data_IF_777337966184
#
_entry.id   IF_777337966184
#
_cell.length_a   1.000
_cell.length_b   1.000
_cell.length_c   1.000
_cell.angle_alpha   90.00
_cell.angle_beta   90.00
_cell.angle_gamma   90.00
#
_symmetry.space_group_name_H-M   'P 1'
#
loop_
_entity.id
_entity.type
_entity.pdbx_description
1 polymer ?
#
# COMPACT_ATOMS: atom_id res chain seq x y z
N UNK A 1 -1.17 -10.37 4.52
CA UNK A 1 0.04 -9.86 4.18
C UNK A 1 -0.20 -9.25 2.50
N UNK A 2 0.21 -7.94 1.81
CA UNK A 2 0.27 -7.27 1.11
C UNK A 2 1.36 -6.77 0.56
N UNK A 3 2.53 -6.33 1.46
CA UNK A 3 3.14 -5.62 1.58
C UNK A 3 4.23 -5.15 -0.21
N UNK A 4 4.23 -6.38 -0.21
CA UNK A 4 5.01 -6.60 -1.80
C UNK A 4 4.12 -5.93 -2.91
N UNK A 5 3.20 -5.91 -2.85
CA UNK A 5 1.93 -6.11 -3.77
C UNK A 5 1.73 -4.61 -3.67
N UNK A 6 1.55 -4.08 -3.02
CA UNK A 6 1.16 -2.71 -2.87
C UNK A 6 2.43 -1.84 -3.47
N UNK A 7 3.86 -2.25 -2.84
CA UNK A 7 5.04 -1.43 -2.89
C UNK A 7 5.39 -1.55 -4.54
N UNK A 8 5.12 -2.93 -5.15
CA UNK A 8 5.50 -2.92 -6.70
C UNK A 8 4.07 -1.94 -7.61
N UNK A 9 2.51 -2.25 -7.19
CA UNK A 9 2.28 -1.45 -7.70
C UNK A 9 2.47 -0.03 -7.43
N UNK A 10 2.45 0.70 -6.12
CA UNK A 10 2.63 2.42 -6.06
C UNK A 10 3.71 2.06 -6.63
N UNK A 11 5.01 1.40 -7.05
CA UNK A 11 5.94 2.03 -8.03
C UNK A 11 5.69 1.95 -9.65
N UNK A 12 4.72 1.25 -10.23
CA UNK A 12 4.09 1.40 -11.51
C UNK A 12 3.22 2.41 -11.48
N UNK A 13 2.40 2.68 -10.69
CA UNK A 13 1.67 4.31 -10.60
C UNK A 13 2.71 5.10 -10.78
N UNK A 14 3.57 5.40 -9.95
CA UNK A 14 4.70 6.60 -10.50
C UNK A 14 5.23 6.38 -11.45
N UNK A 15 5.76 5.27 -12.16
CA UNK A 15 6.35 5.11 -13.68
C UNK A 15 5.37 5.72 -14.38
N UNK A 16 4.05 5.11 -14.68
CA UNK A 16 3.63 5.57 -15.37
C UNK A 16 2.88 7.04 -15.33
N UNK A 17 2.93 7.70 -14.30
CA UNK A 17 3.06 9.05 -13.87
C UNK A 17 4.15 9.75 -14.33
N UNK A 18 5.17 8.77 -15.15
CA UNK A 18 6.04 9.90 -15.46
C UNK A 18 7.16 10.19 -14.41
N UNK A 19 6.70 9.53 -13.02
CA UNK A 19 7.92 10.05 -12.18
C UNK A 19 8.89 9.26 -12.10
N UNK A 20 9.91 8.76 -11.69
CA UNK A 20 11.24 8.05 -11.52
C UNK A 20 11.50 7.62 -10.59
N UNK A 21 10.62 6.60 -10.23
CA UNK A 21 10.70 5.92 -8.84
C UNK A 21 11.62 4.66 -8.92
N UNK A 22 12.25 4.85 -7.43
CA UNK A 22 12.99 3.87 -7.26
C UNK A 22 12.45 2.77 -5.81
N UNK A 23 12.31 1.41 -6.46
CA UNK A 23 11.52 0.66 -5.65
C UNK A 23 12.41 -0.37 -4.62
N UNK A 24 12.32 -0.34 -3.94
CA UNK A 24 12.96 -2.02 -3.11
C UNK A 24 12.70 -1.66 -1.79
N UNK A 25 14.00 -1.80 -0.53
CA UNK A 25 14.05 -2.46 0.78
C UNK A 25 13.74 -3.27 1.13
N UNK A 26 12.86 -3.92 1.80
CA UNK A 26 12.92 -5.66 2.14
C UNK A 26 12.23 -6.48 0.73
N UNK A 27 12.13 -5.69 0.05
CA UNK A 27 11.53 -6.39 -1.57
C UNK A 27 12.67 -5.68 -2.51
N UNK A 28 13.41 -6.97 -3.17
CA UNK A 28 13.59 -6.57 -4.67
C UNK A 28 15.37 -5.70 -4.09
N UNK A 29 15.66 -4.46 -4.84
CA UNK A 29 17.01 -4.04 -4.23
C UNK A 29 16.78 -3.47 -2.92
N UNK A 30 17.97 -3.71 -2.25
CA UNK A 30 18.13 -2.99 -1.24
C UNK A 30 18.01 -1.46 -0.83
N UNK A 31 17.56 -0.66 0.07
CA UNK A 31 17.54 0.57 0.22
C UNK A 31 18.97 1.16 0.18
N UNK A 32 19.95 1.13 0.51
CA UNK A 32 20.93 1.55 0.45
C UNK A 32 21.34 1.56 -1.07
N UNK A 33 21.30 0.61 -1.90
CA UNK A 33 21.72 0.73 -3.18
C UNK A 33 21.38 1.40 -4.44
N UNK A 34 19.96 1.23 -4.00
CA UNK A 34 18.73 2.38 -4.33
C UNK A 34 19.56 3.99 -4.44
N UNK A 35 19.72 3.97 -3.30
CA UNK A 35 20.12 5.71 -2.62
C UNK A 35 22.09 6.03 -3.13
N UNK A 36 22.46 4.85 -3.33
CA UNK A 36 23.95 5.22 -4.13
C UNK A 36 23.69 4.92 -5.44
N UNK A 37 22.85 5.10 -6.00
CA UNK A 37 22.34 5.31 -7.87
C UNK A 37 22.46 6.22 -8.44
N UNK A 38 23.25 6.49 -9.04
CA UNK A 38 24.39 7.80 -9.44
C UNK A 38 23.08 9.19 -9.68
N UNK A 39 21.82 8.54 -10.69
CA UNK A 39 20.86 9.70 -11.14
C UNK A 39 19.91 8.97 -10.04
N UNK A 40 19.64 10.28 -9.11
CA UNK A 40 19.02 10.33 -7.87
C UNK A 40 17.36 10.18 -8.30
N UNK A 41 16.15 9.07 -8.26
CA UNK A 41 14.93 9.10 -7.97
C UNK A 41 14.61 10.10 -7.53
N UNK A 42 13.72 10.92 -7.83
CA UNK A 42 12.33 11.76 -7.34
C UNK A 42 11.47 11.16 -6.43
N UNK A 43 11.40 9.55 -6.48
CA UNK A 43 10.63 9.11 -5.61
C UNK A 43 11.19 7.61 -4.91
N UNK A 44 10.94 7.66 -3.61
CA UNK A 44 11.78 6.00 -3.49
C UNK A 44 10.30 5.51 -2.94
N UNK A 45 9.93 4.12 -2.93
CA UNK A 45 8.63 3.34 -2.61
C UNK A 45 9.87 2.06 -1.88
N UNK A 46 9.61 2.00 -0.54
CA UNK A 46 9.85 1.30 0.45
C UNK A 46 9.03 0.21 0.91
N UNK A 47 9.60 -0.84 0.73
CA UNK A 47 8.69 -2.00 1.71
C UNK A 47 10.09 -2.27 2.76
N UNK A 48 8.98 -2.13 4.21
CA UNK A 48 10.03 -2.05 5.24
C UNK A 48 9.04 -3.21 6.18
N UNK A 49 10.26 -3.71 6.82
CA UNK A 49 10.03 -5.01 7.26
C UNK A 49 9.91 -4.12 9.31
N UNK A 50 8.96 -5.04 9.88
CA UNK A 50 9.05 -4.65 11.12
C UNK A 50 10.50 -4.64 11.97
N UNK A 51 11.58 -5.49 11.94
CA UNK A 51 13.01 -5.72 11.98
C UNK A 51 13.47 -4.72 11.15
N UNK A 52 13.14 -3.81 10.23
CA UNK A 52 13.86 -2.68 9.80
C UNK A 52 13.20 -1.52 10.74
N UNK A 53 12.32 -1.10 11.14
CA UNK A 53 11.66 -0.09 11.52
C UNK A 53 12.11 -0.40 13.27
N UNK A 54 12.26 -1.71 13.62
CA UNK A 54 12.84 -1.59 15.07
C UNK A 54 13.98 -0.69 15.11
N UNK A 55 14.82 -0.64 14.56
CA UNK A 55 16.59 0.16 14.34
C UNK A 55 16.45 1.19 12.97
N UNK A 56 15.29 1.89 12.87
CA UNK A 56 14.64 3.15 12.25
C UNK A 56 14.75 4.53 12.84
N UNK A 57 15.26 5.30 13.01
CA UNK A 57 14.94 6.83 13.61
C UNK A 57 14.26 7.73 13.78
N UNK A 58 14.88 7.64 11.97
CA UNK A 58 15.16 8.93 10.97
C UNK A 58 14.29 9.14 9.69
N UNK A 59 13.34 7.54 9.66
CA UNK A 59 12.32 8.14 8.62
C UNK A 59 10.92 8.73 8.76
N UNK A 60 11.06 10.02 7.64
CA UNK A 60 9.98 10.54 7.60
C UNK A 60 9.92 10.64 6.41
N UNK A 61 8.80 9.53 6.07
CA UNK A 61 7.97 9.30 5.29
C UNK A 61 7.01 10.15 4.61
N UNK A 62 6.59 10.75 3.10
CA UNK A 62 5.85 11.58 2.70
C UNK A 62 4.63 10.93 2.87
N UNK A 63 4.44 9.26 2.53
CA UNK A 63 3.17 8.97 2.87
C UNK A 63 3.66 7.51 3.42
N UNK A 64 2.88 7.05 4.51
CA UNK A 64 3.52 5.89 5.27
C UNK A 64 1.86 5.29 5.46
N UNK A 65 2.11 3.49 5.12
CA UNK A 65 1.09 3.04 5.34
C UNK A 65 1.65 2.06 6.62
N UNK A 66 0.48 1.21 6.77
CA UNK A 66 0.48 0.03 7.64
C UNK A 66 -0.90 -1.07 7.10
N UNK A 67 -0.69 -1.84 6.40
CA UNK A 67 -1.78 -2.71 5.61
C UNK A 67 -2.69 -3.66 6.74
N UNK A 68 -2.51 -4.25 7.36
CA UNK A 68 -2.81 -5.06 8.10
C UNK A 68 -2.25 -5.64 9.32
N UNK A 69 -2.49 -6.15 10.45
CA UNK A 69 -1.93 -6.55 11.66
C UNK A 69 -2.48 -7.80 11.69
N UNK A 70 -1.64 -9.20 11.17
CA UNK A 70 -1.91 -10.48 11.43
C UNK A 70 -0.96 -10.89 12.19
N UNK A 71 -1.22 -12.12 13.31
CA UNK A 71 -0.01 -12.62 14.07
C UNK A 71 1.04 -13.41 13.26
N UNK A 72 2.25 -12.56 12.74
CA UNK A 72 3.25 -13.44 12.07
C UNK A 72 4.29 -12.75 12.76
N UNK A 73 5.38 -13.77 12.51
CA UNK A 73 6.34 -13.84 13.00
C UNK A 73 6.68 -13.87 14.71
N UNK A 74 5.59 -14.46 15.49
CA UNK A 74 5.35 -14.25 17.12
C UNK A 74 6.45 -15.58 18.11
N UNK A 75 7.48 -16.06 17.15
CA UNK A 75 8.43 -16.13 17.24
C UNK A 75 10.03 -15.50 18.11
N UNK A 76 9.43 -14.41 17.63
CA UNK A 76 10.49 -13.48 17.76
C UNK A 76 10.09 -12.30 19.10
N UNK A 77 8.58 -12.34 18.74
CA UNK A 77 8.06 -10.96 20.05
C UNK A 77 7.32 -11.82 21.17
N UNK A 78 8.19 -11.11 22.64
CA UNK A 78 7.51 -11.72 23.68
C UNK A 78 6.02 -11.25 23.65
N UNK A 79 5.69 -10.59 22.96
CA UNK A 79 4.40 -10.94 22.39
C UNK A 79 3.43 -9.64 21.36
N UNK A 80 2.55 -9.84 20.94
CA UNK A 80 1.42 -9.39 19.91
C UNK A 80 2.14 -7.70 19.70
N UNK A 81 1.83 -7.07 21.25
CA UNK A 81 1.95 -5.49 21.51
C UNK A 81 3.62 -5.18 21.07
N UNK A 82 4.17 -6.08 21.23
CA UNK A 82 5.91 -5.04 20.80
C UNK A 82 5.92 -5.54 19.22
N UNK A 83 5.32 -6.27 18.18
CA UNK A 83 5.14 -6.37 17.07
C UNK A 83 4.56 -5.18 16.16
N UNK A 84 3.31 -4.71 17.06
CA UNK A 84 2.35 -3.55 16.78
C UNK A 84 3.51 -2.73 16.60
N UNK A 85 3.55 -2.21 18.01
CA UNK A 85 4.92 -1.00 18.06
C UNK A 85 5.86 -0.77 16.86
N UNK A 86 6.60 -2.42 16.59
CA UNK A 86 7.80 -1.84 15.70
C UNK A 86 7.34 -1.50 14.39
N UNK A 87 6.39 -2.32 14.32
CA UNK A 87 5.09 -1.46 12.79
C UNK A 87 4.55 -0.67 13.34
N UNK A 88 4.39 0.38 14.27
CA UNK A 88 3.50 1.49 14.26
C UNK A 88 4.81 2.62 14.19
N UNK A 89 6.21 2.23 14.54
CA UNK A 89 7.44 3.44 13.80
C UNK A 89 7.69 3.40 12.56
N UNK A 90 6.80 3.21 11.29
CA UNK A 90 6.25 3.65 9.83
C UNK A 90 5.56 4.93 10.14
N UNK A 91 4.88 5.20 11.45
CA UNK A 91 4.32 6.75 11.19
C UNK A 91 5.16 7.66 12.22
N UNK A 92 6.06 8.10 12.63
CA UNK A 92 6.95 8.18 13.16
C UNK A 92 7.26 10.09 12.18
N UNK A 93 7.28 9.84 11.21
CA UNK A 93 7.27 11.09 10.41
C UNK A 93 5.73 12.17 10.32
N UNK A 94 6.09 13.06 9.42
CA UNK A 94 5.11 13.98 9.11
C UNK A 94 3.95 14.30 8.02
N UNK A 95 4.26 12.84 7.36
CA UNK A 95 3.96 12.91 6.39
C UNK A 95 2.11 12.06 6.10
N UNK A 96 1.32 12.19 5.10
CA UNK A 96 0.16 11.62 5.28
C UNK A 96 0.08 10.03 5.67
N UNK A 97 -0.87 9.62 6.21
CA UNK A 97 -1.29 8.35 6.82
C UNK A 97 -2.45 7.63 5.93
N UNK A 98 -1.77 6.43 5.12
CA UNK A 98 -3.05 5.41 4.44
C UNK A 98 -3.04 4.42 5.73
N UNK A 99 -4.49 4.07 6.06
CA UNK A 99 -4.76 3.11 6.75
C UNK A 99 -5.99 2.22 6.43
N UNK A 100 -5.56 0.78 6.38
CA UNK A 100 -7.06 0.31 6.98
C UNK A 100 -7.91 0.17 7.37
N UNK A 101 -9.34 0.91 7.41
CA UNK A 101 -10.27 0.88 8.24
C UNK A 101 -10.75 -0.17 8.61
N UNK A 102 -10.52 -1.58 8.10
CA UNK A 102 -10.95 -2.58 8.55
C UNK A 102 -10.38 -3.31 9.45
N UNK A 103 -9.15 -2.57 9.95
CA UNK A 103 -8.23 -3.26 10.92
C UNK A 103 -8.01 -2.62 11.77
N UNK A 104 -8.78 -2.90 13.18
CA UNK A 104 -8.62 -2.33 14.47
C UNK A 104 -7.64 -1.38 15.24
N UNK A 105 -6.82 -2.79 14.92
CA UNK A 105 -5.37 -2.18 15.56
C UNK A 105 -4.39 -1.13 14.37
N UNK A 106 -4.79 -1.63 13.45
CA UNK A 106 -3.92 -0.14 12.20
C UNK A 106 -4.67 1.11 12.41
N UNK A 107 -6.27 0.97 12.84
CA UNK A 107 -7.01 2.05 13.17
C UNK A 107 -6.42 2.73 14.77
N UNK A 108 -5.78 1.65 15.69
CA UNK A 108 -5.57 2.55 16.77
C UNK A 108 -3.55 3.30 16.47
N UNK A 109 -3.20 2.79 15.89
CA UNK A 109 -1.79 3.49 15.30
C UNK A 109 -1.70 5.11 15.14
N UNK A 110 -3.24 5.61 14.93
CA UNK A 110 -3.07 7.16 14.06
C UNK A 110 -3.01 7.77 15.11
N UNK A 111 -2.55 9.15 14.50
CA UNK A 111 -2.27 10.29 15.57
C UNK A 111 -3.33 11.04 14.72
N UNK A 112 -4.33 11.76 15.63
CA UNK A 112 -5.20 12.66 15.08
C UNK A 112 -5.02 14.00 14.21
N UNK A 113 -3.59 14.61 14.39
CA UNK A 113 -3.10 15.70 13.97
C UNK A 113 -2.65 15.87 12.13
N UNK A 114 -3.03 14.30 11.85
CA UNK A 114 -2.29 14.16 10.77
C UNK A 114 -3.40 13.82 9.70
N UNK A 115 -2.70 13.98 8.68
CA UNK A 115 -3.18 13.82 7.37
C UNK A 115 -4.18 12.34 7.02
N UNK A 116 -5.04 11.81 6.93
CA UNK A 116 -5.22 10.71 7.03
C UNK A 116 -6.14 9.98 5.65
N UNK A 117 -5.81 9.22 5.35
CA UNK A 117 -6.79 8.56 3.92
C UNK A 117 -7.18 7.13 3.94
N UNK A 118 -8.27 7.12 4.41
CA UNK A 118 -8.41 5.63 4.70
C UNK A 118 -8.72 4.24 3.56
N UNK A 119 -8.54 3.38 3.84
CA UNK A 119 -9.17 2.58 2.65
C UNK A 119 -9.70 1.11 3.59
N UNK A 120 -11.06 0.63 2.67
CA UNK A 120 -12.00 -0.11 3.17
C UNK A 120 -12.06 -1.26 2.52
N UNK A 121 -12.38 -2.47 2.37
CA UNK A 121 -13.55 -3.61 1.49
C UNK A 121 -14.84 -3.05 1.79
N UNK A 122 -15.36 -1.89 2.06
CA UNK A 122 -16.63 -1.36 2.24
C UNK A 122 -16.81 -0.46 1.84
N UNK A 123 -18.44 0.49 1.81
CA UNK A 123 -18.63 1.78 1.35
C UNK A 123 -17.82 3.00 1.82
N UNK A 124 -17.03 3.72 0.90
CA UNK A 124 -16.27 4.32 1.85
C UNK A 124 -16.70 5.32 1.77
N UNK A 125 -16.84 6.58 2.91
CA UNK A 125 -16.90 8.05 3.28
C UNK A 125 -16.28 8.83 2.26
N UNK A 126 -16.45 10.03 3.05
CA UNK A 126 -15.67 10.70 2.10
C UNK A 126 -14.21 11.62 1.94
N UNK A 127 -13.53 11.30 0.83
CA UNK A 127 -11.69 11.39 1.06
C UNK A 127 -11.40 9.73 1.15
N UNK A 128 -11.73 9.01 1.58
CA UNK A 128 -12.02 7.47 1.88
C UNK A 128 -11.94 6.45 0.55
N UNK A 129 -11.26 5.74 -0.03
CA UNK A 129 -10.70 4.91 -0.57
C UNK A 129 -11.78 3.35 -0.09
N UNK A 130 -12.46 2.84 -1.18
CA UNK A 130 -13.21 1.69 -0.77
C UNK A 130 -14.19 1.26 -2.13
N UNK A 131 -15.02 -0.10 -1.99
CA UNK A 131 -15.81 -0.68 -2.40
C UNK A 131 -17.02 0.03 -2.80
N UNK A 132 -17.90 -0.08 -3.70
CA UNK A 132 -19.13 0.31 -4.30
C UNK A 132 -19.39 -0.86 -4.94
N UNK A 133 -20.54 -1.29 -4.26
CA UNK A 133 -21.40 -2.30 -4.98
C UNK A 133 -22.75 -2.36 -5.19
N UNK A 134 -22.53 -2.27 -6.63
CA UNK A 134 -24.66 -2.22 -6.97
C UNK A 134 -24.53 -3.10 -8.26
N UNK A 135 -26.05 -3.11 -8.82
CA UNK A 135 -26.28 -4.08 -9.37
C UNK A 135 -26.07 -5.45 -10.01
N UNK A 136 -24.43 -6.21 -8.97
CA UNK A 136 -23.65 -7.34 -9.18
C UNK A 136 -22.21 -6.85 -9.54
N UNK A 137 -22.12 -5.21 -9.99
CA UNK A 137 -20.90 -4.96 -10.37
C UNK A 137 -20.41 -4.49 -9.06
N UNK A 138 -18.98 -4.64 -8.62
CA UNK A 138 -17.83 -4.15 -7.69
C UNK A 138 -16.93 -2.57 -8.24
N UNK A 139 -16.91 -2.13 -7.76
CA UNK A 139 -16.10 -0.63 -8.35
C UNK A 139 -15.30 -0.04 -6.65
N UNK A 140 -14.00 -0.33 -7.31
CA UNK A 140 -13.08 0.71 -6.43
C UNK A 140 -13.44 2.14 -6.71
N UNK A 141 -13.65 3.01 -5.63
CA UNK A 141 -14.59 4.32 -5.40
C UNK A 141 -13.08 4.81 -4.12
N UNK A 142 -13.57 6.72 -4.63
CA UNK A 142 -13.34 7.50 -3.57
C UNK A 142 -14.36 8.58 -3.39
N UNK A 143 -14.49 8.11 -2.07
CA UNK A 143 -15.81 9.19 -1.74
C UNK A 143 -17.32 8.47 -2.19
N UNK A 144 -17.51 9.18 -3.27
CA UNK A 144 -18.82 9.13 -4.11
C UNK A 144 -18.40 8.01 -5.72
N UNK A 145 -17.28 8.80 -5.73
CA UNK A 145 -17.10 8.89 -7.09
C UNK A 145 -16.77 7.06 -7.57
N UNK A 146 -16.84 6.87 -8.66
CA UNK A 146 -16.39 5.45 -9.20
C UNK A 146 -15.05 5.30 -10.01
N UNK A 147 -14.13 4.84 -9.51
CA UNK A 147 -12.83 4.99 -9.94
C UNK A 147 -12.32 3.92 -11.33
N UNK A 148 -13.05 2.87 -10.67
CA UNK A 148 -12.31 1.28 -11.83
C UNK A 148 -13.65 0.55 -11.70
N UNK A 149 -13.71 -0.46 -12.17
CA UNK A 149 -14.76 -1.30 -11.79
C UNK A 149 -13.65 -2.77 -11.81
N UNK A 150 -14.09 -3.71 -10.55
CA UNK A 150 -12.84 -4.20 -10.16
C UNK A 150 -12.32 -5.77 -11.88
N UNK A 151 -13.89 -5.52 -12.37
CA UNK A 151 -13.79 -6.89 -13.72
C UNK A 151 -12.94 -6.86 -14.65
N UNK A 152 -12.32 -5.66 -14.95
CA UNK A 152 -10.96 -4.91 -15.57
C UNK A 152 -9.27 -5.13 -15.21
N UNK A 153 -10.05 -5.45 -13.87
CA UNK A 153 -8.16 -5.37 -12.70
C UNK A 153 -8.20 -7.36 -13.54
N UNK A 154 -6.76 -7.29 -13.73
CA UNK A 154 -6.17 -8.96 -13.99
C UNK A 154 -5.98 -9.93 -12.72
N UNK A 155 -5.96 -9.11 -11.49
CA UNK A 155 -5.54 -9.47 -10.26
C UNK A 155 -7.39 -9.29 -9.35
N UNK A 156 -7.67 -10.50 -8.68
CA UNK A 156 -8.88 -10.61 -8.04
C UNK A 156 -8.97 -11.42 -7.08
N UNK A 157 -9.97 -11.16 -5.92
CA UNK A 157 -10.20 -11.60 -4.55
C UNK A 157 -10.14 -10.44 -3.85
N UNK A 158 -10.82 -10.23 -2.74
CA UNK A 158 -10.65 -9.21 -1.58
C UNK A 158 -9.30 -8.58 -1.08
N UNK A 159 -8.24 -9.58 -0.24
CA UNK A 159 -7.08 -9.04 -0.68
C UNK A 159 -6.39 -8.69 -1.57
N UNK A 160 -6.55 -8.68 -2.67
CA UNK A 160 -5.68 -7.53 -4.06
C UNK A 160 -6.57 -6.37 -4.05
N UNK A 161 -7.81 -6.45 -3.99
CA UNK A 161 -8.62 -5.47 -3.95
C UNK A 161 -8.34 -4.80 -2.58
N UNK A 162 -8.01 -5.14 -1.87
CA UNK A 162 -7.26 -3.76 -0.50
C UNK A 162 -6.55 -3.48 -0.89
N UNK A 163 -5.46 -4.14 -1.26
CA UNK A 163 -3.81 -3.91 -1.56
C UNK A 163 -4.06 -2.31 -3.02
N UNK A 164 -5.01 -3.25 -3.76
CA UNK A 164 -5.28 -1.98 -5.03
C UNK A 164 -5.78 -0.86 -4.24
N UNK A 165 -6.88 -0.60 -3.23
CA UNK A 165 -7.01 0.31 -2.83
C UNK A 165 -6.12 0.73 -1.84
N UNK A 166 -5.34 0.34 -1.11
CA UNK A 166 -4.47 0.68 -0.62
C UNK A 166 -3.39 2.03 -1.33
N UNK A 167 -2.89 1.13 -2.34
CA UNK A 167 -1.93 1.57 -3.37
C UNK A 167 -2.65 2.71 -3.93
N UNK A 168 -4.09 2.62 -4.49
CA UNK A 168 -5.06 4.11 -4.81
C UNK A 168 -4.78 5.09 -3.88
N UNK A 169 -4.79 4.92 -2.54
CA UNK A 169 -4.76 5.74 -1.31
C UNK A 169 -3.59 6.37 -1.55
N UNK A 170 -2.61 5.96 -1.35
CA UNK A 170 -1.35 6.35 -1.16
C UNK A 170 -1.22 6.93 -2.52
N UNK A 171 -1.15 6.55 -3.72
CA UNK A 171 -0.74 7.39 -5.25
C UNK A 171 -1.45 8.88 -4.95
N UNK A 172 -2.39 8.82 -4.51
CA UNK A 172 -3.25 9.78 -4.19
C UNK A 172 -2.89 10.55 -3.27
N UNK A 173 -2.74 10.04 -2.21
CA UNK A 173 -1.95 10.89 -0.78
C UNK A 173 -0.41 11.49 -1.50
N UNK A 174 0.14 10.77 -2.61
CA UNK A 174 1.29 11.57 -3.20
C UNK A 174 0.69 12.77 -4.27
N UNK A 175 0.25 12.79 -4.94
CA UNK A 175 -0.78 13.84 -6.02
C UNK A 175 -0.12 12.76 -7.04
N UNK A 176 0.08 12.00 -7.32
CA UNK A 176 -0.49 10.82 -8.51
C UNK A 176 -1.58 11.13 -9.52
N UNK A 177 -1.03 10.98 -10.47
CA UNK A 177 -2.46 11.41 -11.96
C UNK A 177 -3.38 10.22 -11.87
N UNK A 178 -4.99 10.22 -11.72
CA UNK A 178 -5.52 9.49 -11.65
C UNK A 178 -5.78 8.20 -12.59
N UNK A 179 -5.48 8.71 -13.81
CA UNK A 179 -5.74 7.99 -14.86
C UNK A 179 -4.43 7.41 -15.25
N UNK A 180 -3.02 7.69 -14.83
CA UNK A 180 -1.74 7.05 -14.99
C UNK A 180 -1.94 6.01 -13.61
N UNK A 181 -2.70 6.29 -12.39
CA UNK A 181 -2.53 4.92 -11.70
C UNK A 181 -3.63 4.15 -11.94
N UNK A 182 -5.04 4.28 -12.82
CA UNK A 182 -5.90 3.59 -13.11
C UNK A 182 -5.23 2.45 -13.95
N UNK A 183 -4.52 3.20 -15.37
CA UNK A 183 -3.66 2.58 -16.37
C UNK A 183 -2.40 1.24 -15.21
N UNK A 184 -1.92 1.81 -15.10
CA UNK A 184 -1.17 0.84 -13.93
C UNK A 184 -1.92 -0.33 -13.27
N UNK A 185 -2.81 0.29 -12.96
CA UNK A 185 -3.67 -1.24 -11.63
C UNK A 185 -4.21 -1.85 -13.17
N UNK A 186 -5.02 -1.47 -13.88
CA UNK A 186 -5.56 -2.76 -14.98
C UNK A 186 -4.28 -3.42 -15.92
N UNK A 187 -2.76 -2.84 -16.17
CA UNK A 187 -2.06 -3.20 -16.60
C UNK A 187 -1.50 -4.75 -15.72
N UNK A 188 -1.38 -4.43 -14.26
CA UNK A 188 -0.53 -5.12 -13.30
C UNK A 188 -1.29 -6.46 -12.87
N UNK A 189 -0.74 -7.25 -13.10
CA UNK A 189 -0.57 -9.07 -13.05
C UNK A 189 -0.48 -10.21 -11.92
N UNK A 190 -0.28 -8.83 -10.88
CA UNK A 190 0.25 -9.72 -9.70
C UNK A 190 1.80 -10.17 -10.08
N UNK A 191 2.28 -10.08 -8.78
CA UNK A 191 4.40 -10.58 -8.56
C UNK A 191 3.87 -12.31 -9.29
N UNK A 192 5.56 -12.32 -9.78
CA UNK A 192 6.11 -13.21 -9.88
C UNK A 192 5.76 -14.21 -8.41
N UNK A 193 5.47 -15.32 -8.64
CA UNK A 193 5.48 -16.54 -7.30
C UNK A 193 3.88 -16.30 -6.42
N UNK A 194 3.46 -15.39 -6.95
CA UNK A 194 2.20 -15.02 -5.77
C UNK A 194 1.05 -15.74 -6.75
N UNK A 195 0.74 -16.87 -6.71
CA UNK A 195 -0.74 -17.48 -7.03
C UNK A 195 -0.84 -17.18 -8.45
N UNK A 196 0.15 -17.87 -9.34
CA UNK A 196 0.33 -17.79 -10.30
C UNK A 196 -0.52 -19.32 -11.25
N UNK A 197 -1.23 -19.07 -12.06
CA UNK A 197 -2.07 -20.69 -12.29
C UNK A 197 -1.21 -20.97 -13.28
N UNK A 198 -0.39 -22.64 -12.29
CA UNK A 198 0.33 -23.06 -13.41
C UNK A 198 0.06 -24.11 -14.28
N UNK A 199 -1.03 -24.52 -14.37
CA UNK A 199 -1.68 -25.37 -15.70
C UNK A 199 -3.11 -25.26 -15.76
N UNK A 200 -3.69 -24.83 -16.92
CA UNK A 200 -5.08 -25.74 -17.56
C UNK A 200 -4.58 -27.41 -17.35
N UNK A 201 -5.53 -27.92 -17.13
CA UNK A 201 -5.98 -29.48 -17.67
C UNK A 201 -6.46 -29.55 -18.85
#
# INVERSE_FOLDING_TARGET
NGESTVTTLLGLMAEQAGIRAAVGGNLGTPALDLWRETDRPELYVLELSSFQLETTDSLNARVATVLNISPDHLDRYDCLADYIAAKQRIFQGNGALVVNADDPVVMAMVAPDRKIVRFTLEEPDEGDFGLRRAGGETWLAHGQERWIEASTLKISGDHNLANALAALAMGHALGLERTRMLAALEEFTGLAHRTALVRER
#
